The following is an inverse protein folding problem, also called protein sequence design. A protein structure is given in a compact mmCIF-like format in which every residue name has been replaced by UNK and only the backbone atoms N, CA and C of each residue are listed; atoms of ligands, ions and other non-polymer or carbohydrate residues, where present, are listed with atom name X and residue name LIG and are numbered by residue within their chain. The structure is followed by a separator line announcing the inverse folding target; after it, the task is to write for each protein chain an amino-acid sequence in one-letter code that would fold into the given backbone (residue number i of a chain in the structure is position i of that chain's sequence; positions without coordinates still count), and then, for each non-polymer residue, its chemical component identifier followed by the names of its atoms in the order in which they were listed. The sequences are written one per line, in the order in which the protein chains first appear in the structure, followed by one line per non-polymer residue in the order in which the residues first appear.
data_IF_733006091971
#
_entry.id   IF_733006091971
#
_cell.length_a   1.000
_cell.length_b   1.000
_cell.length_c   1.000
_cell.angle_alpha   90.00
_cell.angle_beta   90.00
_cell.angle_gamma   90.00
#
_symmetry.space_group_name_H-M   'P 1'
#
loop_
_entity.id
_entity.type
_entity.pdbx_description
1 polymer ?
#
# COMPACT_ATOMS: atom_id res chain seq x y z
N UNK A 1 33.45 -13.87 -4.31
CA UNK A 1 32.14 -14.78 -3.33
C UNK A 1 30.96 -14.45 -3.40
N UNK A 2 30.69 -15.44 -3.97
CA UNK A 2 29.29 -15.54 -4.70
C UNK A 2 28.31 -16.00 -3.94
N UNK A 3 28.60 -16.80 -3.03
CA UNK A 3 27.57 -16.87 -1.68
C UNK A 3 26.35 -15.84 -0.91
N UNK A 4 27.65 -14.77 -0.49
CA UNK A 4 26.96 -14.04 -0.15
C UNK A 4 26.05 -12.92 -0.73
N UNK A 5 26.33 -12.50 -2.29
CA UNK A 5 25.97 -11.75 -2.98
C UNK A 5 24.43 -12.33 -2.94
N UNK A 6 24.38 -13.96 -3.69
CA UNK A 6 23.02 -14.48 -3.67
C UNK A 6 21.95 -15.56 -2.61
N UNK A 7 22.63 -14.85 -1.55
CA UNK A 7 22.03 -15.03 -0.17
C UNK A 7 21.18 -13.50 -0.22
N UNK A 8 22.02 -12.21 -0.46
CA UNK A 8 21.13 -11.02 -0.45
C UNK A 8 20.47 -10.82 -1.49
N UNK A 9 20.40 -11.36 -2.27
CA UNK A 9 19.41 -11.14 -3.85
C UNK A 9 18.53 -11.97 -3.65
N UNK A 10 18.70 -13.38 -2.89
CA UNK A 10 17.64 -14.13 -2.39
C UNK A 10 16.62 -13.33 -1.03
N UNK A 11 17.01 -12.68 -0.25
CA UNK A 11 16.10 -12.13 0.85
C UNK A 11 15.74 -10.60 0.45
N UNK A 12 16.03 -9.92 -0.24
CA UNK A 12 15.35 -9.16 -1.47
C UNK A 12 14.42 -9.85 -2.26
N UNK A 13 14.42 -10.63 -2.93
CA UNK A 13 13.18 -10.99 -3.86
C UNK A 13 12.22 -11.67 -2.94
N UNK A 14 12.47 -12.33 -2.13
CA UNK A 14 11.02 -12.59 -0.85
C UNK A 14 10.60 -11.54 -0.49
N UNK A 15 11.58 -10.41 0.01
CA UNK A 15 10.67 -9.16 0.30
C UNK A 15 9.86 -8.67 -0.82
N UNK A 16 10.31 -8.83 -2.12
CA UNK A 16 9.65 -8.20 -2.75
C UNK A 16 8.04 -9.03 -3.38
N UNK A 17 8.13 -10.04 -2.66
CA UNK A 17 7.42 -11.14 -3.14
C UNK A 17 6.04 -10.94 -1.75
N UNK A 18 6.54 -10.59 -0.41
CA UNK A 18 6.14 -10.30 0.70
C UNK A 18 5.47 -9.05 0.44
N UNK A 19 6.07 -8.25 -0.13
CA UNK A 19 5.26 -6.86 -0.42
C UNK A 19 3.72 -6.68 -1.38
N UNK A 20 4.47 -7.58 -2.32
CA UNK A 20 3.76 -7.68 -4.10
C UNK A 20 2.23 -8.50 -3.58
N UNK A 21 2.55 -9.16 -2.56
CA UNK A 21 1.48 -10.01 -2.21
C UNK A 21 0.45 -9.16 -1.11
N UNK A 22 1.13 -8.12 0.00
CA UNK A 22 0.37 -7.14 0.49
C UNK A 22 -0.56 -6.58 -0.28
N UNK A 23 0.22 -6.12 -1.24
CA UNK A 23 -0.24 -4.87 -1.99
C UNK A 23 -1.54 -5.34 -2.87
N UNK A 24 -1.49 -6.35 -3.52
CA UNK A 24 -2.36 -7.42 -3.69
C UNK A 24 -3.64 -7.53 -3.06
N UNK A 25 -3.43 -7.91 -1.81
CA UNK A 25 -4.69 -7.97 -0.65
C UNK A 25 -5.07 -6.87 -0.60
N UNK A 26 -4.88 -5.42 -0.44
CA UNK A 26 -4.87 -4.39 -0.14
C UNK A 26 -6.08 -3.89 -1.43
N UNK A 27 -5.71 -4.56 -2.36
CA UNK A 27 -6.73 -4.21 -3.54
C UNK A 27 -8.26 -4.14 -3.16
N UNK A 28 -9.12 -3.40 -3.56
CA UNK A 28 -10.73 -3.44 -3.10
C UNK A 28 -11.39 -3.58 -5.10
N UNK A 29 -12.00 -5.16 -5.10
CA UNK A 29 -12.52 -5.62 -5.79
C UNK A 29 -13.18 -4.57 -7.16
N UNK A 30 -14.08 -3.98 -6.02
CA UNK A 30 -14.93 -2.64 -6.52
C UNK A 30 -14.66 -1.61 -7.44
N UNK A 31 -13.13 -1.61 -7.00
CA UNK A 31 -12.10 -0.79 -8.37
C UNK A 31 -10.96 -1.10 -9.16
N UNK A 32 -10.86 -2.15 -9.28
CA UNK A 32 -10.90 -3.01 -10.53
C UNK A 32 -9.50 -2.49 -10.64
N UNK A 33 -8.73 -2.80 -9.43
CA UNK A 33 -7.63 -3.00 -9.12
C UNK A 33 -6.82 -1.56 -9.82
N UNK A 34 -7.34 -0.53 -8.86
CA UNK A 34 -6.73 1.03 -9.27
C UNK A 34 -6.85 1.76 -7.62
N UNK A 35 -6.45 2.25 -7.02
CA UNK A 35 -6.49 3.12 -5.91
C UNK A 35 -5.85 1.88 -4.64
N UNK A 36 -5.19 1.49 -5.06
CA UNK A 36 -4.35 0.65 -4.15
C UNK A 36 -3.54 1.17 -3.35
N UNK A 37 -3.28 1.01 -1.99
CA UNK A 37 -3.19 1.92 -0.97
C UNK A 37 -2.43 0.19 0.20
N UNK A 38 -1.08 0.84 0.44
CA UNK A 38 -0.58 -0.26 1.34
C UNK A 38 -0.07 0.60 2.84
N UNK A 39 -0.48 0.61 3.74
CA UNK A 39 0.14 1.24 4.90
C UNK A 39 1.19 0.36 6.20
N UNK A 40 2.33 0.24 6.08
CA UNK A 40 3.02 -0.13 7.04
C UNK A 40 3.61 0.65 7.91
N UNK A 41 3.41 -0.02 9.32
CA UNK A 41 3.58 0.12 10.93
C UNK A 41 5.29 0.07 11.24
N UNK A 42 5.46 1.17 12.27
CA UNK A 42 6.74 0.60 12.57
C UNK A 42 7.24 -1.00 13.26
N UNK A 43 6.16 -2.01 13.24
CA UNK A 43 6.24 -3.20 13.40
C UNK A 43 6.35 -4.04 12.38
N UNK A 44 5.94 -3.32 11.44
CA UNK A 44 6.02 -4.07 9.88
C UNK A 44 7.33 -3.56 9.55
N UNK A 45 7.59 -2.46 9.65
CA UNK A 45 9.14 -1.72 9.04
C UNK A 45 10.42 -2.73 9.83
N UNK A 46 10.34 -2.86 11.27
CA UNK A 46 11.10 -3.37 12.11
C UNK A 46 11.30 -4.67 11.32
N UNK A 47 10.19 -5.38 11.49
CA UNK A 47 10.35 -6.98 10.21
C UNK A 47 10.72 -6.81 9.14
N UNK A 48 10.75 -6.02 8.05
CA UNK A 48 11.03 -6.16 6.68
C UNK A 48 12.53 -5.69 7.11
N UNK A 49 13.15 -4.81 7.33
CA UNK A 49 14.52 -4.40 7.61
C UNK A 49 14.47 -3.05 6.99
N UNK A 50 15.62 -2.51 6.15
CA UNK A 50 15.96 -1.32 6.52
C UNK A 50 15.01 -0.17 5.25
N UNK A 51 14.38 0.64 5.97
CA UNK A 51 13.61 1.70 5.08
C UNK A 51 13.98 1.63 3.78
N UNK A 52 15.02 2.06 3.14
CA UNK A 52 15.58 2.20 1.75
C UNK A 52 15.34 0.64 1.30
N UNK A 53 15.69 -0.16 1.64
CA UNK A 53 15.18 -1.81 0.77
C UNK A 53 13.97 -2.05 0.83
N UNK A 54 13.35 -1.35 1.89
CA UNK A 54 11.46 -1.81 1.88
C UNK A 54 10.97 -0.82 0.83
N UNK A 55 11.47 0.56 0.95
CA UNK A 55 11.13 1.24 -0.24
C UNK A 55 11.01 0.86 -1.63
N UNK A 56 12.29 0.28 -1.80
CA UNK A 56 13.17 -0.13 -3.17
C UNK A 56 12.30 -1.16 -3.69
N UNK A 57 12.11 -2.37 -2.58
CA UNK A 57 10.84 -3.65 -3.03
C UNK A 57 9.78 -3.12 -2.71
N UNK A 58 9.24 -2.09 -2.25
CA UNK A 58 8.11 -1.88 -2.56
C UNK A 58 7.06 -1.31 -3.81
N UNK A 59 8.47 -0.34 -4.57
CA UNK A 59 8.02 0.43 -5.94
C UNK A 59 8.31 -0.75 -6.70
N UNK A 60 9.10 -1.84 -6.32
CA UNK A 60 9.40 -3.35 -7.13
C UNK A 60 8.53 -4.04 -7.44
N UNK A 61 7.64 -4.21 -6.14
CA UNK A 61 6.32 -5.12 -6.06
C UNK A 61 5.11 -4.38 -6.83
N UNK A 62 4.79 -2.71 -6.55
CA UNK A 62 3.75 -2.24 -6.93
C UNK A 62 3.64 -2.18 -8.58
N UNK A 63 5.47 -2.47 -9.39
CA UNK A 63 5.50 -2.01 -10.84
C UNK A 63 5.32 -3.40 -11.29
N UNK A 64 5.31 -4.65 -10.66
CA UNK A 64 4.94 -5.87 -11.43
C UNK A 64 3.32 -6.10 -10.99
N UNK A 65 2.99 -5.21 -10.09
CA UNK A 65 1.38 -4.84 -10.17
C UNK A 65 0.73 -4.00 -11.36
N UNK A 66 1.26 -3.54 -12.19
CA UNK A 66 1.24 -2.10 -13.02
C UNK A 66 0.85 -1.31 -12.52
N UNK A 67 1.18 -1.02 -11.31
CA UNK A 67 1.04 0.54 -10.37
C UNK A 67 2.02 1.51 -10.51
N UNK A 68 1.82 2.39 -10.93
CA UNK A 68 2.32 3.81 -10.80
C UNK A 68 2.83 4.21 -8.90
N UNK A 69 3.89 3.50 -8.88
CA UNK A 69 4.07 3.09 -7.69
C UNK A 69 4.79 4.67 -6.97
N UNK A 70 4.50 5.30 -5.56
CA UNK A 70 4.75 6.11 -4.96
C UNK A 70 4.94 5.79 -3.48
N UNK A 71 6.43 6.13 -2.65
CA UNK A 71 6.31 5.71 -1.48
C UNK A 71 6.41 7.06 -0.42
N UNK A 72 5.55 7.18 0.66
CA UNK A 72 5.48 8.69 1.61
C UNK A 72 5.98 7.68 2.76
N UNK A 73 6.93 8.28 3.70
CA UNK A 73 7.40 8.39 5.15
C UNK A 73 6.03 9.46 5.79
N UNK A 74 5.15 9.00 6.41
CA UNK A 74 4.21 9.98 7.91
C UNK A 74 4.55 9.31 8.98
N UNK A 75 5.39 10.45 9.54
CA UNK A 75 5.55 9.80 10.75
C UNK A 75 6.75 8.32 10.97
N UNK A 76 5.97 7.66 11.79
CA UNK A 76 6.21 6.10 12.18
C UNK A 76 5.90 5.22 10.91
N UNK A 77 4.81 6.12 9.78
CA UNK A 77 4.57 4.83 8.88
C UNK A 77 5.38 5.26 7.37
N UNK A 78 4.93 4.12 6.66
CA UNK A 78 5.37 4.13 5.49
C UNK A 78 4.08 3.57 4.82
N UNK A 79 3.52 4.77 3.74
CA UNK A 79 2.92 4.96 2.49
C UNK A 79 3.42 4.27 1.36
N UNK A 80 2.82 3.16 1.04
CA UNK A 80 2.51 2.91 -0.75
C UNK A 80 1.41 2.95 -1.01
N UNK A 81 1.38 3.93 -2.35
CA UNK A 81 0.31 4.47 -2.91
C UNK A 81 0.63 3.83 -4.90
N UNK A 82 -0.41 3.33 -5.45
CA UNK A 82 -0.83 3.64 -6.52
C UNK A 82 -1.40 4.99 -7.03
N UNK A 83 -0.43 5.72 -7.88
CA UNK A 83 -0.77 7.02 -8.69
C UNK A 83 -1.12 6.96 -10.26
N UNK A 84 -1.60 5.92 -10.43
CA UNK A 84 -2.00 5.65 -11.58
C UNK A 84 -3.53 6.57 -11.76
N UNK A 85 -4.13 7.50 -13.05
CA UNK A 85 -5.49 7.62 -12.78
C UNK A 85 -5.99 6.69 -13.32
N UNK A 86 -7.50 6.81 -12.61
CA UNK A 86 -8.52 6.02 -12.61
C UNK A 86 -9.60 6.33 -13.88
N UNK A 87 -9.85 5.16 -14.44
CA UNK A 87 -11.20 5.58 -15.38
C UNK A 87 -12.34 6.34 -14.53
N UNK A 88 -13.15 7.44 -15.11
CA UNK A 88 -14.12 8.78 -14.34
C UNK A 88 -15.31 7.34 -14.01
N UNK A 89 -15.67 5.91 -13.95
CA UNK A 89 -16.25 5.77 -13.60
C UNK A 89 -16.32 4.88 -12.42
N UNK A 90 -14.35 4.69 -12.12
CA UNK A 90 -14.03 4.18 -11.04
C UNK A 90 -13.73 5.32 -9.75
N UNK A 91 -13.17 6.54 -10.97
CA UNK A 91 -13.13 7.81 -9.66
C UNK A 91 -13.98 8.32 -9.18
N UNK A 92 -15.71 8.04 -9.93
CA UNK A 92 -16.54 8.24 -9.00
C UNK A 92 -17.15 7.17 -8.11
N UNK A 93 -16.85 6.10 -8.06
CA UNK A 93 -17.55 5.16 -7.19
C UNK A 93 -16.58 5.16 -5.65
N UNK A 94 -14.86 5.83 -6.03
CA UNK A 94 -14.08 5.80 -5.04
C UNK A 94 -14.48 7.31 -4.62
N UNK A 95 -15.13 8.50 -5.31
CA UNK A 95 -15.45 9.58 -4.27
C UNK A 95 -16.82 9.37 -3.67
N UNK A 96 -17.82 8.37 -4.31
CA UNK A 96 -19.06 8.66 -3.33
C UNK A 96 -19.03 7.80 -2.29
N UNK A 97 -18.01 6.43 -2.52
CA UNK A 97 -17.84 5.89 -1.10
C UNK A 97 -17.01 6.62 0.08
N UNK A 98 -15.78 7.63 -0.58
CA UNK A 98 -15.54 8.21 0.70
C UNK A 98 -16.18 9.30 1.31
N UNK A 99 -16.91 9.98 0.55
CA UNK A 99 -18.07 10.96 1.21
C UNK A 99 -19.48 10.18 1.69
N UNK A 100 -19.58 8.97 1.71
CA UNK A 100 -20.52 8.29 2.98
C UNK A 100 -20.01 7.43 3.67
N UNK A 101 -18.50 7.15 3.74
CA UNK A 101 -17.61 6.94 4.82
C UNK A 101 -17.30 8.35 5.85
N UNK A 102 -17.24 9.45 5.30
CA UNK A 102 -17.40 10.54 6.27
C UNK A 102 -18.52 11.30 6.54
N UNK A 103 -19.61 10.87 6.22
CA UNK A 103 -21.04 11.13 6.52
C UNK A 103 -21.37 10.45 7.58
N UNK A 104 -20.80 9.30 7.77
CA UNK A 104 -20.59 7.29 8.55
C UNK A 104 -20.00 8.57 9.78
N UNK A 105 -19.00 8.63 10.07
CA UNK A 105 -18.48 9.35 10.63
C UNK A 105 -18.46 10.54 11.48
N UNK A 106 -19.12 11.49 10.82
CA UNK A 106 -19.74 12.82 11.26
C UNK A 106 -21.45 11.91 12.21
N UNK A 107 -21.83 11.47 11.47
CA UNK A 107 -23.46 10.60 12.15
C UNK A 107 -22.62 10.12 13.37
N UNK A 108 -21.89 9.36 13.83
CA UNK A 108 -21.26 8.55 14.81
C UNK A 108 -20.69 9.48 15.71
N UNK A 109 -20.00 10.64 15.10
CA UNK A 109 -19.56 11.85 16.38
C UNK A 109 -20.50 12.25 17.10
N UNK A 110 -22.12 12.44 16.34
CA UNK A 110 -22.71 13.27 17.08
C UNK A 110 -24.11 12.51 17.96
N UNK A 111 -23.41 11.05 17.60
CA UNK A 111 -24.27 9.97 18.33
C UNK A 111 -23.72 10.99 20.18
N UNK A 112 -25.01 11.02 20.86
CA UNK A 112 -25.03 11.09 22.17
C UNK A 112 -24.73 9.99 22.70
N UNK A 113 -23.17 9.86 23.33
CA UNK A 113 -22.69 8.94 23.88
C UNK A 113 -24.17 8.16 25.67
N UNK A 114 -24.61 7.37 25.08
CA UNK A 114 -25.17 6.55 26.20
C UNK A 114 -24.43 6.14 27.48
#
# INVERSE_FOLDING_TARGET
MPAKDELARRRYERLVARLESLLRAALKPEYEGYYGQLILGTNDLAEMGELKDVRRAAREAGRRLGWKTTTRLGGDRLFVLDERKAPEEIERLAGDAAAAAINRARQESHRPRG
#
